data_IF_075510616322
#
_entry.id   IF_075510616322
#
_cell.length_a   1.000
_cell.length_b   1.000
_cell.length_c   1.000
_cell.angle_alpha   90.00
_cell.angle_beta   90.00
_cell.angle_gamma   90.00
#
_symmetry.space_group_name_H-M   'P 1'
#
loop_
_entity.id
_entity.type
_entity.pdbx_description
1 polymer ?
#
# COMPACT_ATOMS: atom_id res chain seq x y z
N UNK A 1 2.25 -17.93 3.10
CA UNK A 1 1.15 -18.89 4.04
C UNK A 1 2.07 -20.71 3.44
N UNK A 2 1.54 -21.28 2.39
CA UNK A 2 2.00 -22.41 2.21
C UNK A 2 3.76 -23.08 2.56
N UNK A 3 3.99 -21.80 2.66
CA UNK A 3 5.67 -21.81 2.47
C UNK A 3 6.19 -22.41 3.82
N UNK A 4 5.55 -21.71 4.65
CA UNK A 4 5.77 -21.76 6.47
C UNK A 4 5.25 -22.82 7.16
N UNK A 5 3.36 -22.99 6.74
CA UNK A 5 2.48 -23.97 7.69
C UNK A 5 1.77 -24.48 6.24
N UNK A 6 2.47 -25.94 6.01
CA UNK A 6 2.78 -26.69 5.38
C UNK A 6 1.62 -27.31 5.36
N UNK A 7 0.94 -27.52 6.75
CA UNK A 7 -0.21 -28.74 6.62
C UNK A 7 -1.37 -27.62 5.84
N UNK A 8 -1.32 -26.25 5.06
CA UNK A 8 -2.52 -25.84 4.26
C UNK A 8 -2.39 -25.82 2.97
N UNK A 9 -1.33 -26.99 2.69
CA UNK A 9 -1.08 -27.40 1.16
C UNK A 9 -2.13 -28.10 0.94
N UNK A 10 -2.52 -29.19 1.65
CA UNK A 10 -3.02 -30.03 1.34
C UNK A 10 -4.88 -29.44 0.98
N UNK A 11 -5.09 -28.39 1.38
CA UNK A 11 -6.34 -27.66 1.87
C UNK A 11 -6.55 -26.71 0.77
N UNK A 12 -5.69 -26.66 -0.43
CA UNK A 12 -5.88 -25.32 -1.46
C UNK A 12 -5.44 -26.43 -2.39
N UNK A 13 -6.44 -26.74 -3.66
CA UNK A 13 -6.11 -27.05 -4.37
C UNK A 13 -5.37 -26.68 -5.44
N UNK A 14 -5.55 -25.67 -6.24
CA UNK A 14 -4.99 -23.99 -7.13
C UNK A 14 -4.75 -22.96 -6.50
N UNK A 15 -4.10 -22.18 -6.65
CA UNK A 15 -3.73 -20.96 -6.37
C UNK A 15 -3.67 -20.36 -7.40
N UNK A 16 -4.50 -19.20 -7.65
CA UNK A 16 -4.32 -18.31 -8.92
C UNK A 16 -3.86 -17.14 -8.22
N UNK A 17 -2.50 -16.38 -8.24
CA UNK A 17 -2.10 -14.90 -8.19
C UNK A 17 -1.84 -13.91 -9.27
N UNK A 18 -2.72 -12.99 -9.06
CA UNK A 18 -3.07 -11.63 -9.61
C UNK A 18 -1.65 -11.38 -9.04
N UNK A 19 -0.71 -10.10 -9.46
CA UNK A 19 0.31 -9.25 -9.50
C UNK A 19 0.93 -9.78 -7.88
N UNK A 20 1.77 -11.20 -8.05
CA UNK A 20 2.29 -11.87 -7.28
C UNK A 20 3.34 -10.95 -6.71
N UNK A 21 3.62 -10.76 -5.24
CA UNK A 21 4.66 -9.84 -4.62
C UNK A 21 5.77 -10.74 -4.03
N UNK A 22 6.75 -11.07 -4.10
CA UNK A 22 7.97 -11.90 -3.00
C UNK A 22 9.16 -10.76 -3.08
N UNK A 23 9.69 -10.17 -4.04
CA UNK A 23 10.56 -9.45 -3.74
C UNK A 23 9.87 -7.82 -4.21
N UNK A 24 10.58 -6.57 -3.44
CA UNK A 24 10.29 -5.29 -3.66
C UNK A 24 11.47 -4.33 -4.49
N UNK A 25 12.81 -5.03 -4.95
CA UNK A 25 14.10 -4.04 -5.12
C UNK A 25 13.41 -3.62 -6.45
N UNK A 26 12.98 -3.97 -7.50
CA UNK A 26 12.83 -3.35 -8.89
C UNK A 26 11.73 -2.79 -8.82
N UNK A 27 10.60 -2.55 -7.85
CA UNK A 27 9.31 -1.76 -7.81
C UNK A 27 9.62 -0.47 -8.36
N UNK A 28 8.78 -0.52 -9.09
CA UNK A 28 8.92 1.41 -9.73
C UNK A 28 7.62 2.38 -9.03
N UNK A 29 6.53 2.10 -8.54
CA UNK A 29 5.51 2.55 -7.96
C UNK A 29 6.35 3.22 -7.15
N UNK A 30 5.98 4.93 -7.29
CA UNK A 30 6.44 5.94 -6.78
C UNK A 30 6.17 6.01 -5.42
N UNK A 31 5.16 5.88 -4.68
CA UNK A 31 4.73 6.14 -3.52
C UNK A 31 5.68 5.45 -2.41
N UNK A 32 5.62 3.81 -2.73
CA UNK A 32 6.71 3.28 -1.66
C UNK A 32 8.69 3.74 -1.94
N UNK A 33 8.47 4.41 -3.25
CA UNK A 33 9.92 4.61 -3.30
C UNK A 33 10.24 5.68 -2.78
N UNK A 34 9.23 6.57 -2.71
CA UNK A 34 9.50 7.71 -1.99
C UNK A 34 9.43 7.81 -0.22
N UNK A 35 8.64 7.11 -0.18
CA UNK A 35 8.89 6.53 1.51
C UNK A 35 9.96 5.76 1.49
N UNK A 36 10.15 5.36 1.16
CA UNK A 36 11.60 4.59 0.85
C UNK A 36 12.88 5.43 1.29
N UNK A 37 12.75 6.59 0.24
CA UNK A 37 14.02 7.35 0.56
C UNK A 37 13.68 8.58 1.86
N UNK A 38 12.17 8.61 2.00
CA UNK A 38 12.35 9.89 3.48
C UNK A 38 12.14 9.20 4.33
N UNK A 39 12.58 7.61 5.02
CA UNK A 39 12.02 6.45 5.57
C UNK A 39 12.21 7.11 7.37
N UNK A 40 13.52 7.98 7.55
CA UNK A 40 13.54 8.35 8.92
C UNK A 40 13.04 9.44 9.22
N UNK A 41 12.78 9.95 8.63
CA UNK A 41 11.53 11.50 8.77
C UNK A 41 9.98 10.76 9.10
N UNK A 42 9.62 10.02 7.87
CA UNK A 42 8.49 9.91 8.15
C UNK A 42 8.37 8.69 9.17
N UNK A 43 9.26 8.05 10.13
CA UNK A 43 9.05 7.01 10.94
C UNK A 43 9.38 8.00 11.88
N UNK A 44 9.51 9.17 12.43
CA UNK A 44 9.57 9.99 13.42
C UNK A 44 8.37 10.57 13.68
N UNK A 45 7.92 10.95 12.26
CA UNK A 45 6.49 11.67 12.16
C UNK A 45 5.21 10.66 12.62
N UNK A 46 5.27 9.67 12.34
CA UNK A 46 4.13 8.35 12.97
C UNK A 46 4.26 8.11 13.99
N UNK A 47 5.38 7.63 14.68
CA UNK A 47 5.93 7.70 16.24
C UNK A 47 5.47 9.38 16.79
N UNK A 48 5.76 10.33 16.32
CA UNK A 48 5.45 11.39 17.61
C UNK A 48 3.79 12.00 17.11
N UNK A 49 3.28 11.27 16.15
CA UNK A 49 1.76 11.46 15.80
C UNK A 49 1.10 10.17 16.48
N UNK A 50 1.97 9.25 17.00
CA UNK A 50 0.59 8.08 17.64
C UNK A 50 -0.01 7.19 16.52
N UNK A 51 0.37 7.30 15.10
CA UNK A 51 -0.37 7.15 14.24
C UNK A 51 0.14 5.30 13.78
N UNK A 52 -0.66 4.49 13.82
CA UNK A 52 -0.75 2.97 13.36
C UNK A 52 -1.07 2.65 12.42
N UNK A 53 -2.16 3.76 11.92
CA UNK A 53 -2.77 3.73 10.84
C UNK A 53 -2.50 4.43 9.54
N UNK A 54 -1.55 3.91 8.37
CA UNK A 54 -1.67 4.15 7.23
C UNK A 54 -2.84 4.51 5.79
N UNK A 55 -2.87 5.88 6.12
CA UNK A 55 -4.22 6.12 5.04
C UNK A 55 -5.48 5.54 4.87
N UNK A 56 -5.75 5.80 6.70
CA UNK A 56 -7.03 5.31 6.78
C UNK A 56 -7.85 5.79 6.39
N UNK A 57 -9.49 5.46 6.58
CA UNK A 57 -10.70 5.66 6.05
C UNK A 57 -11.09 7.39 6.43
N UNK A 58 -11.54 8.18 5.99
CA UNK A 58 -11.67 9.17 6.45
C UNK A 58 -13.15 9.62 5.87
N UNK A 59 -13.90 9.75 6.79
CA UNK A 59 -15.28 10.33 5.91
C UNK A 59 -15.17 11.47 5.33
N UNK A 60 -14.52 12.45 6.17
CA UNK A 60 -13.96 13.98 5.53
C UNK A 60 -13.76 14.09 3.82
N UNK A 61 -12.16 13.00 4.06
CA UNK A 61 -11.81 12.51 2.77
C UNK A 61 -12.28 11.86 1.45
N UNK A 62 -13.33 11.11 2.10
CA UNK A 62 -14.12 10.35 1.30
C UNK A 62 -15.34 11.24 0.42
N UNK A 63 -15.97 12.11 1.38
CA UNK A 63 -16.99 13.14 0.77
C UNK A 63 -15.80 14.36 -0.23
N UNK A 64 -14.84 14.70 -0.10
CA UNK A 64 -14.39 15.33 -0.63
C UNK A 64 -13.62 14.48 -2.18
N UNK A 65 -13.39 13.25 -1.73
CA UNK A 65 -13.33 12.36 -3.17
C UNK A 65 -14.32 12.53 -3.88
N UNK A 66 -15.41 12.24 -3.34
CA UNK A 66 -16.71 12.39 -4.57
C UNK A 66 -17.04 13.46 -4.77
N UNK A 67 -16.62 14.61 -4.81
CA UNK A 67 -16.71 15.72 -4.99
C UNK A 67 -15.49 15.84 -6.24
N UNK A 68 -13.81 15.37 -5.75
CA UNK A 68 -12.44 15.82 -6.79
C UNK A 68 -12.80 15.16 -8.08
N UNK A 69 -13.01 13.44 -7.87
CA UNK A 69 -12.93 12.08 -8.07
C UNK A 69 -14.36 11.92 -9.31
N UNK A 70 -15.72 12.60 -9.38
CA UNK A 70 -16.65 13.06 -10.15
C UNK A 70 -16.33 12.74 -11.60
N UNK A 71 -17.84 11.92 -12.43
CA UNK A 71 -17.31 11.84 -13.63
C UNK A 71 -17.07 13.40 -14.26
N UNK A 72 -16.64 13.84 -15.20
CA UNK A 72 -15.90 14.98 -16.05
C UNK A 72 -15.96 16.02 -14.86
N UNK A 73 -15.47 15.63 -13.76
CA UNK A 73 -14.80 16.73 -12.89
C UNK A 73 -13.42 17.06 -13.76
N UNK A 74 -12.99 18.54 -13.48
CA UNK A 74 -11.35 18.99 -13.84
C UNK A 74 -10.52 18.97 -13.14
N UNK A 75 -10.78 18.01 -11.67
CA UNK A 75 -9.79 17.68 -10.96
C UNK A 75 -9.85 16.16 -10.87
N UNK A 76 -10.95 15.10 -11.39
CA UNK A 76 -10.03 13.86 -11.31
C UNK A 76 -9.36 13.25 -11.72
N UNK A 77 -8.05 13.79 -12.46
CA UNK A 77 -7.05 14.03 -12.99
C UNK A 77 -5.61 13.69 -11.79
N UNK A 78 -6.30 14.08 -10.57
CA UNK A 78 -5.74 14.30 -9.14
C UNK A 78 -6.11 12.43 -8.58
N UNK A 79 -7.58 12.34 -8.62
CA UNK A 79 -7.92 11.00 -8.09
C UNK A 79 -7.24 10.01 -9.03
N UNK A 80 -6.92 9.94 -10.52
CA UNK A 80 -6.01 8.78 -11.13
C UNK A 80 -4.82 8.49 -11.06
N UNK A 81 -4.15 9.81 -10.50
CA UNK A 81 -2.81 10.12 -10.37
C UNK A 81 -2.45 9.18 -8.84
N UNK A 82 -3.27 10.06 -7.76
CA UNK A 82 -3.47 9.48 -6.31
C UNK A 82 -3.45 8.05 -6.41
N UNK A 83 -4.29 7.15 -7.22
CA UNK A 83 -4.27 5.65 -7.64
C UNK A 83 -3.48 5.36 -8.02
N UNK A 84 -2.75 5.66 -9.22
CA UNK A 84 -1.49 5.15 -10.12
C UNK A 84 0.01 4.98 -9.24
N UNK A 85 -0.44 6.34 -7.98
CA UNK A 85 0.71 6.14 -7.27
C UNK A 85 1.06 5.38 -6.29
N UNK A 86 -0.34 4.21 -6.08
CA UNK A 86 -0.38 3.58 -4.86
C UNK A 86 -0.65 2.03 -5.90
N UNK A 87 -0.39 1.48 -7.56
CA UNK A 87 -1.05 0.70 -7.83
C UNK A 87 -0.20 0.67 -9.30
N UNK A 88 0.51 1.75 -10.01
CA UNK A 88 1.28 1.94 -10.72
C UNK A 88 0.28 1.91 -11.98
N UNK A 89 1.04 2.92 -13.05
CA UNK A 89 0.47 3.68 -14.30
C UNK A 89 -0.33 2.65 -15.32
N UNK A 90 -1.46 2.80 -15.45
CA UNK A 90 -1.44 2.44 -16.73
C UNK A 90 -3.20 3.06 -17.41
N UNK A 91 -3.05 4.10 -17.94
CA UNK A 91 -4.16 5.09 -18.36
C UNK A 91 -4.83 4.22 -19.42
N UNK A 92 -4.64 3.41 -20.02
CA UNK A 92 -5.34 2.91 -21.53
C UNK A 92 -6.37 1.83 -20.91
N UNK A 93 -5.94 1.28 -19.91
CA UNK A 93 -6.44 0.20 -19.20
C UNK A 93 -7.57 1.03 -17.95
N UNK A 94 -7.76 2.36 -17.95
CA UNK A 94 -8.25 2.98 -16.50
C UNK A 94 -9.73 3.17 -16.86
N UNK A 95 -10.84 2.66 -16.43
CA UNK A 95 -11.80 3.21 -16.53
C UNK A 95 -12.08 5.11 -15.93
N UNK A 96 -11.94 6.21 -16.49
CA UNK A 96 -12.06 7.25 -15.44
C UNK A 96 -13.68 7.45 -14.83
N UNK A 97 -14.91 6.88 -15.14
CA UNK A 97 -16.25 7.06 -15.00
C UNK A 97 -16.33 5.94 -13.79
N UNK A 98 -15.50 5.65 -13.96
CA UNK A 98 -15.53 4.34 -12.21
C UNK A 98 -15.15 4.82 -11.24
N UNK A 99 -13.71 5.67 -11.55
CA UNK A 99 -13.06 6.57 -10.01
C UNK A 99 -13.84 6.96 -9.24
N UNK A 100 -14.77 7.72 -9.10
CA UNK A 100 -15.48 7.81 -8.04
C UNK A 100 -15.89 6.86 -7.29
N UNK A 101 -16.53 5.69 -7.60
CA UNK A 101 -16.23 4.54 -6.85
C UNK A 101 -15.23 3.56 -6.33
N UNK A 102 -14.41 3.52 -6.99
CA UNK A 102 -12.98 3.25 -7.02
C UNK A 102 -12.45 4.19 -5.75
N UNK A 103 -12.44 4.91 -5.71
CA UNK A 103 -12.19 5.90 -4.63
C UNK A 103 -12.57 6.05 -2.57
N UNK A 104 -14.19 6.06 -3.67
CA UNK A 104 -14.97 5.99 -2.24
C UNK A 104 -14.66 4.60 -1.37
N UNK A 105 -13.56 3.40 -2.10
CA UNK A 105 -13.39 2.54 -1.39
C UNK A 105 -11.78 2.50 -1.11
N UNK A 106 -11.35 2.97 -1.76
CA UNK A 106 -9.57 3.18 -2.20
C UNK A 106 -8.96 4.05 -2.08
N UNK A 107 -7.86 4.05 -0.79
CA UNK A 107 -7.58 2.97 0.14
C UNK A 107 -8.62 2.83 1.26
N UNK A 108 -8.38 1.28 1.72
CA UNK A 108 -8.69 1.00 2.70
C UNK A 108 -8.09 0.68 4.49
N UNK A 109 -7.11 1.56 4.32
CA UNK A 109 -5.95 1.82 5.74
C UNK A 109 -5.36 0.23 5.54
N UNK A 110 -4.14 0.98 6.09
CA UNK A 110 -3.25 -0.36 6.48
C UNK A 110 -2.33 0.08 7.31
N UNK A 111 -1.86 -1.31 7.52
CA UNK A 111 -0.78 -0.79 9.33
C UNK A 111 0.76 -0.21 8.57
N UNK A 112 0.89 1.11 9.99
CA UNK A 112 1.98 1.60 9.49
C UNK A 112 3.36 0.67 9.27
N UNK A 113 3.23 -0.05 10.24
CA UNK A 113 4.22 -1.54 10.60
C UNK A 113 3.95 -2.15 9.25
N UNK A 114 3.24 -2.32 8.63
CA UNK A 114 2.79 -3.51 7.01
C UNK A 114 3.61 -2.30 6.09
N UNK A 115 3.40 -0.90 6.25
CA UNK A 115 4.36 -0.24 5.02
C UNK A 115 5.91 -0.26 5.27
N UNK A 116 6.50 -0.16 6.42
CA UNK A 116 7.48 -0.14 7.05
C UNK A 116 8.49 -1.32 5.97
N UNK A 117 7.57 -2.63 6.29
CA UNK A 117 8.14 -3.89 6.13
C UNK A 117 8.19 -4.09 4.44
N UNK A 118 7.22 -2.94 3.77
CA UNK A 118 7.14 -2.91 2.57
C UNK A 118 8.72 -2.56 2.18
N UNK A 119 9.05 -1.09 2.83
CA UNK A 119 9.74 0.08 2.17
C UNK A 119 10.98 -1.06 2.90
N UNK A 120 11.43 -2.01 3.86
CA UNK A 120 12.20 -2.50 4.00
C UNK A 120 12.23 -3.66 2.62
N UNK A 121 11.84 -3.85 2.63
CA UNK A 121 12.06 -4.77 0.60
C UNK A 121 12.56 -4.17 -0.01
N UNK A 122 11.93 -3.19 -0.20
CA UNK A 122 12.13 -2.43 -1.36
C UNK A 122 14.01 -1.89 -1.21
N UNK A 123 14.43 -1.38 0.06
CA UNK A 123 15.85 -1.37 -0.13
C UNK A 123 17.00 -2.58 0.45
N UNK A 124 16.53 -3.46 0.83
CA UNK A 124 17.26 -4.72 1.26
C UNK A 124 16.98 -5.48 0.03
N UNK A 125 15.94 -5.53 -0.61
CA UNK A 125 15.75 -6.72 -1.86
C UNK A 125 15.79 -8.11 -1.43
N UNK A 126 15.19 -8.37 -0.29
CA UNK A 126 15.16 -9.49 0.12
C UNK A 126 13.63 -9.64 0.51
N UNK A 127 12.89 -10.95 0.42
CA UNK A 127 12.03 -11.69 1.36
C UNK A 127 11.88 -12.55 2.34
N UNK A 128 11.99 -11.55 3.36
CA UNK A 128 12.16 -12.14 4.74
C UNK A 128 11.30 -11.68 5.69
N UNK A 129 10.98 -11.87 7.31
CA UNK A 129 10.33 -11.84 8.24
C UNK A 129 10.57 -10.23 8.48
N UNK A 130 9.77 -9.94 9.15
CA UNK A 130 9.73 -8.97 9.77
C UNK A 130 10.83 -8.57 10.97
N UNK A 131 11.42 -7.55 11.35
CA UNK A 131 12.44 -7.50 12.27
C UNK A 131 12.27 -6.66 12.80
N UNK A 132 12.18 -7.05 14.34
CA UNK A 132 11.80 -6.15 15.81
C UNK A 132 12.62 -5.81 16.08
N UNK A 133 13.99 -5.62 15.34
CA UNK A 133 15.24 -5.24 16.14
C UNK A 133 15.75 -5.81 17.48
N UNK A 134 16.94 -5.02 18.27
CA UNK A 134 17.26 -6.40 19.04
C UNK A 134 16.24 -5.93 20.82
N UNK A 135 15.47 -5.02 20.46
CA UNK A 135 15.02 -4.55 22.09
C UNK A 135 13.89 -5.48 22.35
N UNK A 136 13.21 -6.53 21.59
CA UNK A 136 12.11 -7.66 21.44
C UNK A 136 12.71 -8.85 22.13
N UNK A 137 13.56 -9.20 22.04
CA UNK A 137 14.82 -10.28 22.93
C UNK A 137 14.39 -10.64 24.48
N UNK A 138 13.72 -9.74 25.26
CA UNK A 138 13.28 -10.02 26.66
C UNK A 138 12.29 -9.86 26.77
N UNK A 139 11.01 -10.64 26.52
CA UNK A 139 9.72 -10.59 26.77
C UNK A 139 9.28 -12.57 27.29
#
# INVERSE_FOLDING_TARGET
MCSEKTQYKDKIEAMFSLASIAFLKHMIGPLLLVIAEFRTGILVLYNVLNTYEFLPRNEFLAQLGDTVCNDNSTFQILCTNALFAICGFNEKQMNTSLLPIIMGHTPSGASTKQIYHCVRGVKSGKFQRWDYGWRHISS
#
